data_IF_695221343887
#
_entry.id   IF_695221343887
#
_cell.length_a   1.000
_cell.length_b   1.000
_cell.length_c   1.000
_cell.angle_alpha   90.00
_cell.angle_beta   90.00
_cell.angle_gamma   90.00
#
_symmetry.space_group_name_H-M   'P 1'
#
loop_
_entity.id
_entity.type
_entity.pdbx_description
1 polymer ?
#
# COMPACT_ATOMS: atom_id res chain seq x y z
N UNK A 1 -32.93 14.46 43.87
CA UNK A 1 -34.28 14.35 43.06
C UNK A 1 -34.55 13.63 41.96
N UNK A 2 -35.11 12.60 42.17
CA UNK A 2 -35.39 11.66 41.45
C UNK A 2 -35.94 12.24 40.51
N UNK A 3 -35.88 11.59 38.79
CA UNK A 3 -37.28 11.89 38.05
C UNK A 3 -36.36 10.16 37.02
N UNK A 4 -37.06 9.10 37.10
CA UNK A 4 -36.46 7.85 36.09
C UNK A 4 -37.51 7.82 34.95
N UNK A 5 -36.94 7.90 33.76
CA UNK A 5 -37.95 6.86 32.53
C UNK A 5 -37.19 5.87 32.31
N UNK A 6 -37.14 4.47 32.19
CA UNK A 6 -38.01 3.78 31.48
C UNK A 6 -36.90 3.16 30.21
N UNK A 7 -35.96 3.77 29.62
CA UNK A 7 -35.37 3.17 28.22
C UNK A 7 -34.06 3.25 28.31
N UNK A 8 -33.34 2.06 27.04
CA UNK A 8 -32.16 1.81 26.90
C UNK A 8 -31.02 1.77 27.40
N UNK A 9 -30.94 0.63 27.99
CA UNK A 9 -29.71 0.39 28.87
C UNK A 9 -28.60 -0.07 27.60
N UNK A 10 -27.68 0.94 27.25
CA UNK A 10 -26.55 0.67 27.03
C UNK A 10 -25.62 1.22 27.86
N UNK A 11 -24.23 0.92 28.72
CA UNK A 11 -23.34 1.66 29.95
C UNK A 11 -22.15 1.99 28.47
N UNK A 12 -22.54 3.03 27.86
CA UNK A 12 -21.37 3.59 26.80
C UNK A 12 -19.97 4.97 27.26
N UNK A 13 -19.22 4.48 28.52
CA UNK A 13 -18.14 4.75 29.07
C UNK A 13 -17.42 5.25 27.78
N UNK A 14 -17.68 6.73 26.95
CA UNK A 14 -16.85 7.38 26.52
C UNK A 14 -14.94 8.12 27.02
N UNK A 15 -14.56 7.42 26.77
CA UNK A 15 -13.28 8.04 27.67
C UNK A 15 -12.77 9.44 26.79
N UNK A 16 -12.60 10.54 28.20
CA UNK A 16 -12.36 12.02 27.85
C UNK A 16 -11.71 12.11 26.95
N UNK A 17 -10.98 11.41 25.71
CA UNK A 17 -10.33 11.75 24.59
C UNK A 17 -10.53 11.99 23.14
N UNK A 18 -12.22 11.96 23.23
CA UNK A 18 -13.48 11.94 22.03
C UNK A 18 -13.60 13.72 21.83
N UNK A 19 -13.30 14.47 23.21
CA UNK A 19 -13.94 16.16 23.29
C UNK A 19 -12.89 16.82 22.43
N UNK A 20 -12.04 16.76 22.01
CA UNK A 20 -10.97 17.39 21.20
C UNK A 20 -10.99 17.56 20.11
N UNK A 21 -11.69 16.37 19.29
CA UNK A 21 -11.63 16.61 18.01
C UNK A 21 -13.45 17.33 17.22
N UNK A 22 -14.20 17.59 18.16
CA UNK A 22 -15.58 18.19 17.74
C UNK A 22 -14.92 18.99 17.80
N UNK A 23 -14.49 20.35 18.88
CA UNK A 23 -14.19 21.50 19.06
C UNK A 23 -13.24 22.21 17.80
N UNK A 24 -12.29 20.91 16.90
CA UNK A 24 -11.98 21.47 15.83
C UNK A 24 -12.57 21.47 14.33
N UNK A 25 -13.90 20.65 14.78
CA UNK A 25 -14.79 20.59 13.52
C UNK A 25 -15.14 21.89 13.38
N UNK A 26 -15.88 22.02 14.77
CA UNK A 26 -16.67 23.48 15.04
C UNK A 26 -16.20 24.68 14.17
N UNK A 27 -15.05 24.77 14.94
CA UNK A 27 -14.09 26.03 14.80
C UNK A 27 -13.54 26.03 13.27
N UNK A 28 -13.31 24.88 12.43
CA UNK A 28 -13.61 25.13 10.88
C UNK A 28 -14.62 25.43 9.84
N UNK A 29 -15.29 25.20 10.52
CA UNK A 29 -16.71 25.94 9.41
C UNK A 29 -17.15 27.35 9.87
N UNK A 30 -16.62 27.77 10.96
CA UNK A 30 -16.78 28.99 11.12
C UNK A 30 -15.89 30.33 10.77
N UNK A 31 -14.81 29.50 10.09
CA UNK A 31 -13.66 30.78 8.72
C UNK A 31 -14.07 30.70 7.80
N UNK A 32 -14.86 29.57 7.45
CA UNK A 32 -15.58 28.86 5.78
C UNK A 32 -16.75 30.66 5.66
N UNK A 33 -17.45 30.71 6.58
CA UNK A 33 -18.74 31.15 6.32
C UNK A 33 -18.15 32.89 6.30
N UNK A 34 -16.86 33.22 6.61
CA UNK A 34 -16.82 34.59 7.29
C UNK A 34 -16.08 35.31 5.67
N UNK A 35 -15.64 34.31 4.96
CA UNK A 35 -14.57 34.61 3.46
C UNK A 35 -15.75 35.10 2.21
N UNK A 36 -17.15 34.25 2.33
CA UNK A 36 -17.90 34.59 1.33
C UNK A 36 -19.22 34.95 1.25
N UNK A 37 -19.71 36.11 2.53
CA UNK A 37 -20.46 36.82 2.25
C UNK A 37 -21.63 36.66 2.49
N UNK A 38 -22.39 35.26 2.70
CA UNK A 38 -23.58 34.68 2.47
C UNK A 38 -24.20 34.21 3.78
N UNK A 39 -25.79 34.81 4.45
CA UNK A 39 -26.18 34.50 4.96
C UNK A 39 -26.23 33.07 5.88
N UNK A 40 -26.20 32.98 6.96
CA UNK A 40 -26.41 31.66 7.46
C UNK A 40 -28.27 31.24 7.58
N UNK A 41 -28.79 30.17 7.61
CA UNK A 41 -30.24 30.04 7.53
C UNK A 41 -29.85 30.10 9.46
N UNK A 42 -31.35 30.33 9.59
CA UNK A 42 -31.82 30.69 11.12
C UNK A 42 -31.67 28.78 11.27
N UNK A 43 -31.08 28.69 12.91
CA UNK A 43 -31.71 27.45 13.68
C UNK A 43 -31.96 28.23 15.20
N UNK A 44 -33.43 27.78 15.47
CA UNK A 44 -34.52 28.30 16.37
C UNK A 44 -33.79 26.94 17.16
N UNK A 45 -32.91 26.98 18.43
CA UNK A 45 -32.70 26.83 19.66
C UNK A 45 -31.08 27.04 20.68
N UNK A 46 -31.00 28.60 20.69
CA UNK A 46 -29.84 28.71 21.04
C UNK A 46 -28.76 28.08 21.98
N UNK A 47 -27.49 27.81 21.41
CA UNK A 47 -26.38 27.31 22.12
C UNK A 47 -25.79 28.62 22.56
N UNK A 48 -25.47 29.18 23.50
CA UNK A 48 -24.90 30.96 24.17
C UNK A 48 -23.20 30.47 23.81
N UNK A 49 -22.76 30.95 22.99
CA UNK A 49 -21.14 31.10 22.70
C UNK A 49 -20.82 32.04 22.84
N UNK A 50 -21.12 32.90 24.23
CA UNK A 50 -20.25 34.02 24.34
C UNK A 50 -19.40 33.64 25.52
N UNK A 51 -19.56 32.36 26.35
CA UNK A 51 -18.26 31.83 27.37
C UNK A 51 -16.89 31.47 26.86
N UNK A 52 -17.38 31.06 25.10
CA UNK A 52 -16.42 30.08 24.12
C UNK A 52 -15.67 31.72 23.83
N UNK A 53 -16.51 32.62 23.25
CA UNK A 53 -16.09 33.99 22.62
C UNK A 53 -14.81 34.75 24.19
N UNK A 54 -15.64 34.42 25.09
CA UNK A 54 -14.94 35.34 25.94
C UNK A 54 -13.26 34.61 26.41
N UNK A 55 -13.34 33.27 26.84
CA UNK A 55 -12.26 32.53 26.47
C UNK A 55 -11.30 32.66 25.72
N UNK A 56 -11.58 32.73 24.38
CA UNK A 56 -10.90 32.72 23.41
C UNK A 56 -10.18 34.80 23.53
N UNK A 57 -10.70 35.70 24.06
CA UNK A 57 -10.25 36.89 24.01
C UNK A 57 -9.32 36.67 25.51
N UNK A 58 -9.64 35.92 26.52
CA UNK A 58 -8.80 35.69 28.08
C UNK A 58 -7.28 35.20 27.31
N UNK A 59 -7.52 33.50 26.01
CA UNK A 59 -5.94 33.48 25.72
C UNK A 59 -5.65 34.59 24.67
N UNK A 60 -6.22 35.52 24.26
CA UNK A 60 -5.41 36.54 23.19
C UNK A 60 -4.90 38.02 24.24
N UNK A 61 -5.05 38.00 25.57
CA UNK A 61 -5.29 39.23 26.41
C UNK A 61 -3.84 38.79 27.27
N UNK A 62 -2.96 37.51 27.31
CA UNK A 62 -1.69 37.22 28.41
C UNK A 62 -0.52 38.29 28.02
N UNK A 63 0.25 38.71 28.67
CA UNK A 63 1.34 39.24 28.33
C UNK A 63 2.30 39.00 27.86
N UNK A 64 2.97 38.98 26.88
CA UNK A 64 3.97 38.45 25.95
C UNK A 64 4.96 38.14 26.59
N UNK A 65 4.88 36.90 27.57
CA UNK A 65 6.28 36.17 28.14
C UNK A 65 7.31 36.09 26.77
N UNK A 66 8.73 36.30 27.65
CA UNK A 66 9.44 36.47 26.92
C UNK A 66 10.17 34.90 25.76
N UNK A 67 10.40 35.09 24.93
CA UNK A 67 10.77 34.24 23.82
C UNK A 67 12.23 33.28 24.65
N UNK A 68 11.65 32.27 25.55
CA UNK A 68 12.28 31.11 25.70
C UNK A 68 12.33 30.40 24.07
N UNK A 69 13.96 30.73 23.77
CA UNK A 69 14.49 29.92 22.73
C UNK A 69 13.20 28.58 22.37
N UNK A 70 13.17 28.16 20.75
CA UNK A 70 13.09 27.04 20.60
C UNK A 70 13.93 25.71 21.04
N UNK A 71 13.35 25.00 21.80
CA UNK A 71 13.81 23.93 21.55
C UNK A 71 14.46 23.13 20.40
N UNK A 72 15.59 23.65 20.12
CA UNK A 72 16.03 22.64 18.93
C UNK A 72 15.19 21.57 18.76
N UNK A 73 14.32 21.23 17.70
CA UNK A 73 13.77 19.79 17.41
C UNK A 73 15.16 18.86 16.86
N UNK A 74 15.73 18.01 16.94
CA UNK A 74 17.37 17.41 17.14
C UNK A 74 16.49 16.71 15.41
N UNK A 75 17.24 16.77 14.32
CA UNK A 75 16.54 16.24 13.50
C UNK A 75 16.91 14.99 13.29
N UNK A 76 15.46 14.35 12.95
CA UNK A 76 15.78 12.70 13.21
C UNK A 76 16.48 12.37 12.31
N UNK A 77 17.42 11.32 12.71
CA UNK A 77 18.16 10.82 11.56
C UNK A 77 17.57 9.04 12.19
N UNK A 78 18.21 8.85 10.49
CA UNK A 78 17.21 7.34 10.54
C UNK A 78 18.60 7.03 9.69
N UNK A 79 18.52 5.45 9.60
CA UNK A 79 19.56 4.09 9.16
C UNK A 79 19.42 4.02 7.72
N UNK A 80 20.02 4.07 6.75
CA UNK A 80 19.67 3.97 5.28
C UNK A 80 20.49 2.63 4.77
N UNK A 81 19.75 1.81 4.20
CA UNK A 81 20.21 0.74 3.22
C UNK A 81 20.00 1.25 1.84
N UNK A 82 20.90 1.02 0.81
CA UNK A 82 20.98 1.09 -0.22
C UNK A 82 21.81 0.33 -1.08
N UNK A 83 21.44 -0.55 -2.36
CA UNK A 83 22.17 -1.51 -3.01
C UNK A 83 23.62 -1.17 -3.21
N UNK A 84 24.49 -2.00 -3.15
CA UNK A 84 25.68 -2.56 -3.19
C UNK A 84 26.15 -2.05 -4.49
N UNK A 85 25.35 -2.46 -5.46
CA UNK A 85 25.48 -1.96 -6.87
C UNK A 85 25.53 -0.32 -7.38
N UNK A 86 24.84 0.48 -6.30
CA UNK A 86 24.57 1.89 -6.72
C UNK A 86 25.75 2.55 -6.28
N UNK A 87 26.52 1.96 -5.60
CA UNK A 87 27.42 2.75 -4.25
C UNK A 87 28.57 3.25 -5.22
N UNK A 88 29.10 2.74 -6.32
CA UNK A 88 30.16 3.27 -6.65
C UNK A 88 29.49 4.91 -7.54
N UNK A 89 28.36 5.00 -7.84
CA UNK A 89 27.86 6.13 -8.41
C UNK A 89 27.60 6.82 -7.73
N UNK A 90 27.00 6.76 -6.31
CA UNK A 90 26.58 7.24 -5.19
C UNK A 90 27.61 8.13 -4.92
N UNK A 91 29.17 7.68 -4.83
CA UNK A 91 29.86 7.91 -4.24
C UNK A 91 30.98 8.86 -5.28
N UNK A 92 29.94 8.93 -6.19
CA UNK A 92 30.63 10.50 -7.18
C UNK A 92 29.59 11.45 -7.56
N UNK A 93 28.09 10.92 -6.88
CA UNK A 93 27.11 12.06 -7.02
C UNK A 93 27.32 13.16 -5.73
N UNK A 94 28.57 14.29 -5.62
CA UNK A 94 28.73 15.37 -5.35
C UNK A 94 27.17 16.09 -4.96
N UNK A 95 26.28 16.07 -5.40
CA UNK A 95 24.79 16.21 -5.25
C UNK A 95 24.38 15.66 -3.82
N UNK A 96 24.48 14.73 -3.76
CA UNK A 96 23.94 14.17 -2.57
C UNK A 96 24.52 14.25 -1.01
N UNK A 97 24.47 14.94 0.02
CA UNK A 97 24.83 14.85 1.05
C UNK A 97 24.82 14.07 1.94
N UNK A 98 25.22 12.58 1.41
CA UNK A 98 25.46 11.41 2.07
C UNK A 98 27.36 11.24 2.52
N UNK A 99 27.36 11.39 3.81
CA UNK A 99 28.60 10.48 4.26
C UNK A 99 28.89 9.44 3.53
N UNK A 100 29.74 8.93 3.86
CA UNK A 100 30.58 7.64 3.07
C UNK A 100 29.96 6.56 4.40
N UNK A 101 29.36 5.24 4.12
CA UNK A 101 28.48 4.17 4.22
C UNK A 101 29.35 3.59 5.78
N UNK A 102 28.36 3.56 6.96
CA UNK A 102 29.02 2.97 7.94
C UNK A 102 29.40 2.01 8.20
N UNK A 103 28.85 1.11 7.10
CA UNK A 103 28.40 -0.33 6.78
C UNK A 103 28.30 -0.67 5.28
N UNK A 104 29.50 -1.80 5.08
CA UNK A 104 28.73 -1.95 3.52
C UNK A 104 28.95 -3.94 3.35
N UNK A 105 28.26 -4.33 2.83
CA UNK A 105 27.99 -5.93 2.78
C UNK A 105 27.52 -6.25 1.35
N UNK A 106 27.95 -7.15 0.92
CA UNK A 106 27.79 -7.70 -0.45
C UNK A 106 26.48 -7.25 -1.00
N UNK A 107 25.43 -7.05 -0.30
CA UNK A 107 23.87 -6.35 -0.85
C UNK A 107 23.89 -5.25 -0.56
N UNK A 108 24.36 -4.14 0.65
CA UNK A 108 24.27 -2.78 0.60
C UNK A 108 24.92 -2.26 1.50
N UNK A 109 25.36 -1.28 1.33
CA UNK A 109 25.75 -0.12 1.81
C UNK A 109 24.65 0.50 3.14
N UNK A 110 25.09 0.68 4.21
CA UNK A 110 24.41 1.79 5.69
C UNK A 110 25.09 2.80 5.78
N UNK A 111 23.93 3.70 5.57
CA UNK A 111 24.11 5.06 5.66
C UNK A 111 23.54 5.51 7.00
N UNK A 112 23.77 7.04 7.88
CA UNK A 112 23.26 7.60 8.57
C UNK A 112 23.06 8.93 8.22
N UNK A 113 21.90 8.79 8.04
CA UNK A 113 21.08 10.27 6.80
C UNK A 113 20.11 10.82 7.44
N UNK A 114 20.09 12.20 7.90
CA UNK A 114 18.31 12.94 8.47
C UNK A 114 17.53 12.61 7.28
N UNK A 115 16.66 12.53 8.14
CA UNK A 115 15.02 12.04 7.63
C UNK A 115 14.62 13.01 6.59
N UNK A 116 15.57 14.62 6.87
CA UNK A 116 15.06 15.70 5.97
C UNK A 116 16.02 15.52 3.97
N UNK A 117 16.67 14.32 4.49
CA UNK A 117 17.41 14.06 3.03
C UNK A 117 16.85 12.85 2.44
N UNK A 118 15.97 12.37 2.84
CA UNK A 118 15.08 11.04 2.72
C UNK A 118 15.01 11.05 1.06
N UNK A 119 14.69 12.82 0.80
CA UNK A 119 13.54 13.08 -0.60
C UNK A 119 15.34 12.99 -1.78
N UNK A 120 16.47 14.12 -1.14
CA UNK A 120 17.69 14.31 -1.70
C UNK A 120 17.99 12.90 -2.16
N UNK A 121 18.10 11.84 -1.42
CA UNK A 121 18.11 10.28 -2.39
C UNK A 121 17.57 9.66 -3.04
N UNK A 122 16.18 9.48 -2.84
CA UNK A 122 15.28 9.05 -3.58
C UNK A 122 14.69 10.03 -4.93
N UNK A 123 15.18 11.25 -5.06
CA UNK A 123 15.08 11.80 -6.17
C UNK A 123 16.93 10.92 -7.02
N UNK A 124 17.91 11.28 -6.45
CA UNK A 124 18.57 11.04 -7.14
C UNK A 124 18.51 8.96 -7.59
N UNK A 125 18.22 8.12 -6.79
CA UNK A 125 17.94 7.39 -7.37
C UNK A 125 16.84 6.90 -8.69
N UNK A 126 15.90 8.15 -8.05
CA UNK A 126 14.81 7.95 -9.57
C UNK A 126 15.60 8.41 -11.33
N UNK A 127 16.11 9.62 -10.58
CA UNK A 127 16.50 10.41 -11.82
C UNK A 127 17.63 10.09 -12.46
N UNK A 128 18.76 8.83 -11.95
CA UNK A 128 19.84 8.08 -12.10
C UNK A 128 19.62 6.35 -12.60
N UNK A 129 18.47 6.25 -11.69
CA UNK A 129 18.09 4.22 -12.16
C UNK A 129 17.30 4.19 -12.43
N UNK A 130 16.52 5.18 -12.57
CA UNK A 130 14.87 4.48 -12.29
C UNK A 130 14.70 3.96 -11.25
N UNK A 131 14.55 4.37 -10.32
CA UNK A 131 14.38 3.43 -9.06
C UNK A 131 12.87 4.30 -8.29
N UNK A 132 12.21 3.64 -7.62
CA UNK A 132 10.96 4.33 -6.92
C UNK A 132 11.82 4.07 -5.50
N UNK A 133 12.31 5.34 -4.80
CA UNK A 133 12.81 5.70 -3.47
C UNK A 133 14.00 4.74 -3.40
N UNK A 134 14.82 3.68 -4.05
CA UNK A 134 16.21 2.85 -4.08
C UNK A 134 16.60 3.16 -2.95
N UNK A 135 15.98 2.92 -1.23
CA UNK A 135 16.43 2.83 -0.69
C UNK A 135 15.33 2.08 0.47
N UNK A 136 15.86 1.46 1.71
CA UNK A 136 14.96 1.60 3.28
C UNK A 136 15.37 2.14 4.19
N UNK A 137 14.62 2.73 5.27
CA UNK A 137 15.64 3.52 6.24
C UNK A 137 14.38 3.02 7.22
N UNK A 138 15.01 2.81 8.29
CA UNK A 138 15.27 2.44 9.84
C UNK A 138 15.55 3.80 10.94
N UNK A 139 14.77 3.26 12.18
CA UNK A 139 15.13 4.41 13.31
C UNK A 139 16.20 4.22 13.85
N UNK A 140 16.41 2.80 13.82
CA UNK A 140 17.89 2.58 14.75
C UNK A 140 18.69 1.71 13.96
N UNK A 141 20.04 1.84 14.52
CA UNK A 141 21.26 0.69 13.54
C UNK A 141 20.90 -0.40 13.60
N UNK A 142 20.47 -1.09 14.55
CA UNK A 142 20.46 -2.19 14.91
C UNK A 142 19.29 -2.95 14.05
N UNK A 143 17.93 -2.32 13.97
CA UNK A 143 16.59 -2.39 12.71
C UNK A 143 17.78 -2.82 11.63
N UNK A 144 18.48 -1.58 11.27
CA UNK A 144 19.26 -2.11 9.45
C UNK A 144 20.43 -2.97 9.61
N UNK A 145 21.13 -2.88 10.69
CA UNK A 145 22.05 -4.14 10.48
C UNK A 145 21.43 -6.07 10.68
N UNK A 146 19.83 -5.73 11.41
CA UNK A 146 19.42 -6.84 11.72
C UNK A 146 19.09 -7.50 10.45
N UNK A 147 18.43 -6.37 9.50
CA UNK A 147 17.76 -6.63 7.80
C UNK A 147 19.23 -6.68 6.98
N UNK A 148 20.28 -5.89 6.86
CA UNK A 148 21.43 -6.52 6.07
C UNK A 148 21.66 -8.33 6.14
N UNK A 149 21.87 -8.72 7.73
CA UNK A 149 21.59 -10.12 7.85
C UNK A 149 20.68 -11.31 7.49
N UNK A 150 19.35 -10.60 7.74
CA UNK A 150 18.43 -11.46 7.58
C UNK A 150 18.44 -12.27 6.27
N UNK A 151 18.49 -13.71 6.30
CA UNK A 151 18.31 -14.69 4.96
C UNK A 151 16.85 -14.57 4.32
N UNK A 152 17.05 -14.31 2.83
CA UNK A 152 16.20 -14.47 2.04
C UNK A 152 15.02 -15.49 2.72
N UNK A 153 13.42 -15.15 2.42
CA UNK A 153 11.95 -15.97 3.85
C UNK A 153 12.48 -17.17 2.42
N UNK A 154 12.58 -18.19 3.87
CA UNK A 154 13.08 -20.05 3.66
C UNK A 154 11.58 -20.49 3.63
N UNK A 155 10.36 -19.82 3.57
CA UNK A 155 8.84 -20.16 4.20
C UNK A 155 8.47 -20.69 2.96
N UNK A 156 7.91 -21.81 3.21
CA UNK A 156 6.97 -22.75 2.32
C UNK A 156 5.75 -22.62 2.41
N UNK A 157 4.55 -22.31 1.70
CA UNK A 157 3.17 -22.19 1.65
C UNK A 157 2.98 -23.44 1.10
N UNK A 158 1.84 -24.11 0.97
CA UNK A 158 1.59 -24.94 -0.15
C UNK A 158 1.64 -24.30 -1.24
N UNK A 159 2.16 -24.94 -1.71
CA UNK A 159 2.11 -24.36 -3.43
C UNK A 159 2.00 -25.41 -3.94
N UNK A 160 0.96 -26.43 -3.79
CA UNK A 160 0.24 -27.44 -4.38
C UNK A 160 -0.85 -26.83 -5.38
N UNK A 161 -0.94 -27.68 -6.34
CA UNK A 161 -1.94 -27.29 -7.72
C UNK A 161 -3.29 -27.86 -7.35
N UNK A 162 -4.08 -27.92 -6.73
CA UNK A 162 -5.36 -28.69 -6.51
C UNK A 162 -6.38 -27.99 -6.06
N UNK A 163 -7.09 -26.85 -6.92
CA UNK A 163 -8.30 -26.54 -6.88
C UNK A 163 -8.97 -25.67 -8.19
N UNK A 164 -8.46 -26.72 -9.42
CA UNK A 164 -8.61 -26.65 -10.70
C UNK A 164 -10.33 -25.94 -10.82
N UNK A 165 -11.29 -26.99 -10.33
CA UNK A 165 -12.89 -26.74 -10.54
C UNK A 165 -13.32 -25.66 -9.98
N UNK A 166 -12.87 -24.83 -9.12
CA UNK A 166 -12.46 -23.82 -8.37
C UNK A 166 -11.62 -22.36 -8.94
N UNK A 167 -11.22 -22.59 -9.62
CA UNK A 167 -9.79 -21.41 -10.23
C UNK A 167 -10.60 -21.01 -11.75
N UNK A 168 -10.86 -22.72 -12.66
CA UNK A 168 -11.12 -22.30 -14.07
C UNK A 168 -12.35 -21.37 -14.16
N UNK A 169 -13.79 -21.63 -13.24
CA UNK A 169 -14.75 -20.68 -13.40
C UNK A 169 -15.08 -19.52 -12.87
N UNK A 170 -13.97 -18.81 -11.73
CA UNK A 170 -13.59 -17.76 -11.19
C UNK A 170 -12.85 -16.86 -12.37
N UNK A 171 -11.31 -17.63 -12.87
CA UNK A 171 -10.94 -16.82 -14.12
C UNK A 171 -11.67 -16.26 -15.13
N UNK A 172 -13.11 -17.19 -15.54
CA UNK A 172 -13.75 -16.80 -16.59
C UNK A 172 -14.56 -15.84 -16.39
N UNK A 173 -14.61 -15.27 -14.85
CA UNK A 173 -15.33 -14.02 -14.27
C UNK A 173 -14.81 -12.55 -14.73
N UNK A 174 -13.30 -12.57 -14.93
CA UNK A 174 -11.96 -11.73 -15.29
C UNK A 174 -12.97 -10.47 -16.41
N UNK A 175 -13.21 -9.30 -15.81
CA UNK A 175 -13.60 -8.33 -16.91
C UNK A 175 -12.66 -6.96 -17.18
N UNK A 176 -12.23 -6.89 -18.08
CA UNK A 176 -11.13 -6.00 -18.64
C UNK A 176 -11.90 -4.58 -18.43
N UNK A 177 -13.20 -4.67 -18.49
CA UNK A 177 -13.97 -3.03 -18.96
C UNK A 177 -14.14 -3.07 -17.23
N UNK A 178 -13.88 -3.75 -16.25
CA UNK A 178 -14.25 -3.39 -14.62
C UNK A 178 -12.59 -2.76 -14.38
N UNK A 179 -11.39 -3.17 -14.69
CA UNK A 179 -9.96 -2.63 -14.68
C UNK A 179 -9.84 -2.02 -15.44
N UNK A 180 -10.29 -1.67 -16.65
CA UNK A 180 -10.26 -0.39 -17.21
C UNK A 180 -10.63 0.71 -16.71
N UNK A 181 -12.26 0.63 -16.31
CA UNK A 181 -12.98 1.42 -15.53
C UNK A 181 -11.90 1.94 -13.97
N UNK A 182 -11.60 1.44 -13.93
CA UNK A 182 -10.39 1.69 -12.12
C UNK A 182 -9.48 1.84 -12.45
N UNK A 183 -8.80 1.92 -14.24
CA UNK A 183 -7.28 2.54 -14.01
C UNK A 183 -7.98 4.18 -14.53
N UNK A 184 -8.99 4.13 -15.32
CA UNK A 184 -9.39 5.60 -15.68
C UNK A 184 -9.63 5.83 -14.27
N UNK A 185 -10.28 5.98 -13.26
CA UNK A 185 -10.83 6.54 -12.70
C UNK A 185 -9.25 6.78 -11.67
N UNK A 186 -8.73 5.85 -11.18
CA UNK A 186 -7.59 6.00 -10.28
C UNK A 186 -6.54 7.21 -11.17
N UNK A 187 -6.51 7.35 -12.36
CA UNK A 187 -5.51 8.55 -13.39
C UNK A 187 -6.24 9.22 -13.79
N UNK A 188 -7.25 9.78 -13.26
CA UNK A 188 -8.00 10.99 -13.24
C UNK A 188 -8.14 11.96 -11.96
N UNK A 189 -7.23 11.41 -11.19
CA UNK A 189 -6.81 12.21 -10.13
C UNK A 189 -5.85 12.55 -10.35
N UNK A 190 -5.40 14.25 -10.01
CA UNK A 190 -4.12 15.11 -10.04
C UNK A 190 -3.28 14.41 -10.43
N UNK A 191 -2.90 13.76 -8.92
CA UNK A 191 -2.02 12.31 -8.36
C UNK A 191 -2.26 11.87 -7.44
N UNK A 192 -1.64 10.92 -7.22
CA UNK A 192 -2.23 9.67 -5.88
C UNK A 192 -1.39 10.22 -4.61
N UNK A 193 -0.62 11.44 -4.76
CA UNK A 193 0.43 11.57 -3.87
C UNK A 193 0.76 11.20 -2.49
N UNK A 194 1.41 10.71 -1.20
CA UNK A 194 1.15 10.44 0.01
C UNK A 194 0.68 11.62 1.09
N UNK A 195 1.13 12.50 0.73
CA UNK A 195 0.61 14.06 1.35
C UNK A 195 -0.18 14.82 0.99
N UNK A 196 -0.51 14.48 -0.70
CA UNK A 196 -1.84 15.25 -1.61
C UNK A 196 -3.05 14.98 -0.67
N UNK A 197 -3.93 16.09 -0.51
CA UNK A 197 -5.83 15.77 -0.31
C UNK A 197 -6.07 14.61 -1.68
N UNK A 198 -5.39 14.79 -2.50
CA UNK A 198 -5.79 13.58 -3.85
C UNK A 198 -5.53 12.31 -3.21
N UNK A 199 -4.56 12.09 -2.61
CA UNK A 199 -3.89 10.72 -2.60
C UNK A 199 -4.63 10.35 -0.85
N UNK A 200 -5.27 11.13 -0.09
CA UNK A 200 -6.06 10.31 0.62
C UNK A 200 -7.78 10.34 0.25
N UNK A 201 -7.66 11.07 -1.02
CA UNK A 201 -9.55 10.76 -1.54
C UNK A 201 -9.58 9.79 -2.45
N UNK A 202 -7.94 9.50 -3.26
CA UNK A 202 -7.65 8.32 -4.41
C UNK A 202 -7.94 6.80 -3.13
N UNK A 203 -7.64 6.63 -1.73
CA UNK A 203 -7.78 5.56 -0.81
C UNK A 203 -8.67 5.51 -0.45
N UNK A 204 -9.69 7.08 0.03
CA UNK A 204 -10.92 6.87 0.34
C UNK A 204 -11.60 6.23 -0.77
N UNK A 205 -11.39 6.30 -2.03
CA UNK A 205 -11.98 6.04 -3.52
C UNK A 205 -12.11 4.37 -3.35
N UNK A 206 -10.83 4.07 -3.04
CA UNK A 206 -10.34 3.11 -3.37
C UNK A 206 -11.35 1.73 -2.45
N UNK A 207 -11.38 2.35 -1.11
CA UNK A 207 -12.39 1.63 -0.21
C UNK A 207 -13.40 1.79 -0.59
N UNK A 208 -14.31 2.89 -0.75
CA UNK A 208 -15.60 2.60 -1.36
C UNK A 208 -16.04 1.96 -2.35
N UNK A 209 -14.70 1.58 -3.41
CA UNK A 209 -15.16 0.89 -4.37
C UNK A 209 -14.88 -0.53 -4.02
N UNK A 210 -13.96 -1.05 -3.14
CA UNK A 210 -14.10 -2.08 -2.83
C UNK A 210 -15.16 -2.81 -2.02
N UNK A 211 -16.02 -1.81 -0.65
CA UNK A 211 -16.74 -1.74 -0.68
C UNK A 211 -18.21 -2.35 -1.35
N UNK A 212 -18.14 -1.91 -2.67
CA UNK A 212 -18.93 -1.90 -3.86
C UNK A 212 -18.79 -3.59 -4.37
N UNK A 213 -17.34 -3.94 -4.17
CA UNK A 213 -17.26 -5.42 -4.75
C UNK A 213 -17.47 -6.45 -3.97
N UNK A 214 -17.73 -6.16 -2.45
CA UNK A 214 -17.88 -6.84 -1.18
C UNK A 214 -19.26 -6.75 -1.08
N UNK A 215 -20.32 -6.30 -1.95
CA UNK A 215 -21.50 -6.18 -1.59
C UNK A 215 -22.98 -7.49 -1.32
N UNK A 216 -22.91 -7.29 -0.08
CA UNK A 216 -23.79 -8.46 0.25
C UNK A 216 -22.72 -9.75 1.18
N UNK A 217 -21.62 -9.39 1.17
CA UNK A 217 -20.51 -10.33 2.12
C UNK A 217 -20.49 -10.06 2.69
N UNK A 218 -20.94 -10.65 4.19
CA UNK A 218 -20.52 -10.31 5.47
C UNK A 218 -19.05 -11.10 6.25
N UNK A 219 -18.56 -11.35 5.54
CA UNK A 219 -17.59 -12.27 5.83
C UNK A 219 -16.07 -11.48 5.17
N UNK A 220 -16.54 -10.32 3.86
CA UNK A 220 -15.66 -9.33 4.15
C UNK A 220 -15.89 -7.59 4.71
N UNK A 221 -14.41 -7.17 4.92
CA UNK A 221 -14.72 -5.80 5.57
C UNK A 221 -13.49 -5.02 5.18
N UNK A 222 -13.95 -3.68 4.91
CA UNK A 222 -12.48 -2.71 4.25
C UNK A 222 -12.26 -1.87 4.87
N UNK A 223 -11.57 -1.99 5.48
CA UNK A 223 -10.54 -0.02 6.32
C UNK A 223 -9.65 0.26 5.42
N UNK A 224 -9.47 1.58 6.21
CA UNK A 224 -8.27 2.64 5.69
C UNK A 224 -7.11 2.16 7.30
N UNK A 225 -6.05 1.75 7.00
CA UNK A 225 -4.97 2.27 7.74
C UNK A 225 -4.18 3.19 7.85
N UNK A 226 -4.12 3.55 8.98
CA UNK A 226 -3.50 5.07 8.63
C UNK A 226 -1.99 5.08 9.62
N UNK A 227 -1.02 5.85 8.81
CA UNK A 227 -0.29 5.67 9.06
C UNK A 227 0.78 7.11 10.17
N UNK A 228 1.91 6.90 11.17
CA UNK A 228 1.94 8.20 12.05
C UNK A 228 3.16 8.59 10.95
N UNK A 229 2.61 9.80 10.56
CA UNK A 229 3.62 11.01 9.69
C UNK A 229 3.02 11.58 8.54
N UNK A 230 2.02 10.53 7.84
CA UNK A 230 1.11 11.26 6.41
C UNK A 230 -0.36 11.21 6.41
N UNK A 231 -0.45 11.42 5.26
CA UNK A 231 -2.08 12.01 5.44
C UNK A 231 -2.81 10.88 4.78
N UNK A 232 -2.14 10.26 3.97
CA UNK A 232 -2.68 9.16 3.53
C UNK A 232 -2.45 7.55 3.56
N UNK A 233 -4.00 7.03 4.23
CA UNK A 233 -3.55 6.22 4.53
C UNK A 233 -3.87 4.80 3.71
N UNK A 234 -3.03 3.40 4.19
CA UNK A 234 -3.39 2.26 3.22
C UNK A 234 -4.86 1.91 3.13
N UNK A 235 -5.15 0.78 1.89
CA UNK A 235 -6.73 0.22 2.01
C UNK A 235 -6.44 -1.25 2.50
N UNK A 236 -7.14 -1.75 2.94
CA UNK A 236 -6.90 -3.43 3.38
C UNK A 236 -8.71 -3.80 3.40
N UNK A 237 -8.67 -5.26 2.29
CA UNK A 237 -10.09 -5.49 2.09
C UNK A 237 -9.51 -6.82 3.16
N UNK A 238 -10.37 -7.32 4.23
CA UNK A 238 -10.17 -8.65 4.70
C UNK A 238 -11.34 -9.76 4.31
N UNK A 239 -11.09 -10.34 3.30
CA UNK A 239 -11.79 -11.96 3.34
C UNK A 239 -11.78 -12.95 4.50
N UNK A 240 -12.19 -13.12 5.85
CA UNK A 240 -12.54 -13.91 6.40
C UNK A 240 -12.18 -15.00 6.34
N UNK A 241 -11.22 -15.98 6.27
CA UNK A 241 -11.35 -17.83 6.37
C UNK A 241 -12.08 -18.12 7.08
N UNK A 242 -12.61 -19.34 6.69
CA UNK A 242 -13.19 -20.21 7.41
C UNK A 242 -12.83 -21.15 8.69
N UNK A 243 -11.62 -21.71 8.36
CA UNK A 243 -10.69 -22.49 9.04
C UNK A 243 -9.47 -22.63 9.92
N UNK A 244 -8.54 -21.89 8.73
CA UNK A 244 -7.36 -21.36 9.07
C UNK A 244 -7.32 -19.99 9.15
N UNK A 245 -8.33 -19.46 10.14
CA UNK A 245 -8.11 -17.94 10.46
C UNK A 245 -7.13 -16.75 10.64
N UNK A 246 -6.15 -17.48 11.64
CA UNK A 246 -4.64 -16.78 11.76
C UNK A 246 -3.73 -17.33 10.62
N UNK A 247 -3.67 -18.11 9.82
CA UNK A 247 -3.11 -17.75 8.16
C UNK A 247 -3.42 -16.98 7.56
N UNK A 248 -2.65 -15.76 6.78
CA UNK A 248 -3.26 -15.20 5.97
C UNK A 248 -2.36 -15.37 4.94
N UNK A 249 -3.55 -14.98 3.29
CA UNK A 249 -2.72 -14.79 2.32
C UNK A 249 -2.56 -13.56 1.61
N UNK A 250 -1.64 -12.75 1.57
CA UNK A 250 -1.28 -11.12 0.95
C UNK A 250 -1.96 -11.11 -0.81
N UNK A 251 -2.73 -9.85 -1.55
CA UNK A 251 -2.32 -9.56 -2.37
C UNK A 251 -2.04 -8.31 -2.60
N UNK A 252 -1.35 -7.41 -2.96
CA UNK A 252 -0.68 -6.36 -2.95
C UNK A 252 -0.40 -5.38 -3.78
N UNK A 253 -0.47 -4.09 -4.05
CA UNK A 253 -0.09 -2.91 -4.91
C UNK A 253 -0.30 -1.59 -4.22
N UNK A 254 0.85 -0.52 -4.53
CA UNK A 254 0.52 0.79 -4.08
C UNK A 254 -0.16 1.40 -4.60
N UNK A 255 -0.78 2.41 -3.85
CA UNK A 255 -2.12 3.45 -4.64
C UNK A 255 -1.35 5.12 -4.73
N UNK A 256 -0.69 5.31 -4.36
CA UNK A 256 -0.20 6.08 -4.65
C UNK A 256 0.73 6.64 -6.02
N UNK A 257 0.97 7.77 -6.46
CA UNK A 257 1.71 8.07 -7.77
C UNK A 257 2.66 9.84 -7.42
N UNK A 258 3.73 9.21 -8.14
CA UNK A 258 4.86 10.61 -8.38
C UNK A 258 4.77 11.09 -9.77
N UNK A 259 5.05 12.46 -10.55
CA UNK A 259 5.45 13.11 -11.65
C UNK A 259 6.52 13.70 -11.24
N UNK A 260 7.89 13.07 -11.60
CA UNK A 260 9.10 14.22 -11.44
C UNK A 260 9.07 13.98 -9.81
N UNK A 261 10.51 14.17 -9.16
CA UNK A 261 10.35 14.15 -7.60
C UNK A 261 9.88 15.61 -6.91
N UNK A 262 10.01 16.35 -7.48
CA UNK A 262 9.96 17.75 -6.82
C UNK A 262 8.64 18.20 -7.48
N UNK A 263 7.73 17.54 -8.14
CA UNK A 263 6.23 17.63 -8.48
C UNK A 263 5.71 17.67 -7.32
N UNK A 264 5.96 16.63 -6.34
CA UNK A 264 5.08 16.72 -4.64
C UNK A 264 3.46 16.38 -4.67
N UNK A 265 3.16 17.00 -4.05
CA UNK A 265 1.42 17.37 -4.39
C UNK A 265 0.96 17.69 -4.94
N UNK A 266 1.53 18.42 -5.95
CA UNK A 266 0.83 19.38 -6.93
C UNK A 266 0.97 18.61 -8.29
N UNK A 267 2.42 17.91 -8.64
CA UNK A 267 2.18 17.05 -9.92
C UNK A 267 0.66 16.62 -10.45
N UNK A 268 1.38 16.89 -11.41
CA UNK A 268 0.12 15.89 -12.59
C UNK A 268 0.32 14.54 -12.76
N UNK A 269 0.49 13.61 -11.82
CA UNK A 269 0.73 12.91 -11.86
C UNK A 269 -0.26 10.95 -11.78
N UNK A 270 -1.05 10.67 -13.58
CA UNK A 270 -1.77 10.25 -13.75
C UNK A 270 -1.83 8.51 -13.37
N UNK A 271 -0.39 8.40 -13.19
CA UNK A 271 -0.10 6.77 -12.50
C UNK A 271 -0.88 5.83 -12.85
N UNK A 272 -1.16 5.69 -14.01
CA UNK A 272 -1.97 4.68 -14.94
C UNK A 272 -2.05 3.59 -14.94
N UNK A 273 -0.37 2.92 -15.67
CA UNK A 273 0.25 1.83 -15.20
C UNK A 273 0.60 1.78 -13.83
N UNK A 274 1.64 2.80 -13.22
CA UNK A 274 2.15 2.63 -12.48
C UNK A 274 1.44 3.20 -10.97
N UNK A 275 0.43 3.45 -10.36
CA UNK A 275 0.06 1.84 -10.16
C UNK A 275 -0.96 1.34 -9.97
N UNK A 276 -2.46 2.15 -10.56
CA UNK A 276 -3.37 2.39 -10.92
C UNK A 276 -3.54 0.63 -11.25
N UNK A 277 -3.18 0.14 -12.63
CA UNK A 277 -2.85 -1.00 -13.03
C UNK A 277 -2.95 -2.32 -12.14
N UNK A 278 -1.92 -2.26 -10.92
CA UNK A 278 -1.90 -3.14 -10.01
C UNK A 278 -3.81 -3.32 -9.17
N UNK A 279 -3.57 -2.25 -8.84
CA UNK A 279 -5.04 -1.96 -7.74
C UNK A 279 -6.24 -2.30 -8.40
N UNK A 280 -5.99 -1.86 -9.58
CA UNK A 280 -7.50 -2.77 -11.11
C UNK A 280 -7.27 -4.21 -10.87
N UNK A 281 -5.57 -4.46 -10.41
CA UNK A 281 -5.96 -6.39 -10.40
C UNK A 281 -6.49 -6.41 -9.36
N UNK A 282 -6.40 -6.16 -8.13
CA UNK A 282 -6.71 -6.35 -6.58
C UNK A 282 -8.26 -6.45 -6.75
N UNK A 283 -8.69 -4.77 -7.19
CA UNK A 283 -10.59 -4.87 -7.28
C UNK A 283 -11.31 -5.30 -7.81
N UNK A 284 -10.20 -6.40 -9.05
CA UNK A 284 -11.00 -7.23 -9.71
C UNK A 284 -10.98 -8.62 -9.32
N UNK A 285 -9.82 -9.14 -8.70
CA UNK A 285 -10.22 -10.28 -7.49
C UNK A 285 -10.68 -10.15 -7.11
N UNK A 286 -10.95 -9.07 -5.96
CA UNK A 286 -11.66 -9.20 -4.99
C UNK A 286 -13.56 -9.05 -5.46
N UNK A 287 -13.61 -8.08 -6.69
CA UNK A 287 -14.98 -8.52 -7.01
C UNK A 287 -14.88 -10.00 -7.59
N UNK A 288 -14.34 -10.66 -8.23
CA UNK A 288 -14.56 -11.87 -9.24
C UNK A 288 -14.77 -12.71 -7.67
N UNK A 289 -13.95 -12.49 -6.43
CA UNK A 289 -13.67 -13.53 -5.25
C UNK A 289 -15.57 -13.79 -4.59
N UNK A 290 -15.93 -12.48 -4.86
CA UNK A 290 -17.01 -11.78 -4.31
C UNK A 290 -18.69 -11.99 -5.03
N UNK A 291 -18.31 -12.15 -6.30
CA UNK A 291 -19.32 -12.90 -7.14
C UNK A 291 -20.02 -14.39 -7.19
N UNK A 292 -18.62 -14.87 -7.54
CA UNK A 292 -18.24 -16.32 -7.31
C UNK A 292 -19.10 -17.22 -6.09
N UNK A 293 -19.01 -16.09 -4.46
CA UNK A 293 -19.55 -16.33 -3.59
C UNK A 293 -18.44 -17.36 -2.90
N UNK A 294 -17.38 -17.51 -3.38
CA UNK A 294 -16.22 -18.11 -2.77
C UNK A 294 -15.98 -17.73 -1.58
N UNK A 295 -15.53 -18.75 -0.75
CA UNK A 295 -15.18 -18.23 0.74
C UNK A 295 -13.70 -19.24 1.09
N UNK A 296 -12.81 -18.56 1.43
CA UNK A 296 -11.56 -19.30 1.42
C UNK A 296 -11.50 -20.17 2.75
N UNK A 297 -10.41 -20.55 2.87
CA UNK A 297 -10.20 -21.29 4.58
C UNK A 297 -9.03 -20.41 5.30
N UNK A 298 -8.35 -20.07 4.40
CA UNK A 298 -7.26 -19.32 5.57
C UNK A 298 -8.08 -17.66 5.08
N UNK A 299 -7.65 -16.67 5.90
CA UNK A 299 -7.48 -15.06 5.57
C UNK A 299 -7.03 -15.11 4.07
N UNK A 300 -7.82 -13.80 3.27
CA UNK A 300 -7.52 -13.33 2.12
C UNK A 300 -7.57 -11.79 2.51
N UNK A 301 -6.19 -11.20 2.71
CA UNK A 301 -6.51 -9.71 2.63
C UNK A 301 -6.17 -9.16 1.20
N UNK A 302 -6.38 -8.20 0.37
CA UNK A 302 -6.26 -7.22 -0.47
C UNK A 302 -5.42 -5.65 -0.10
N UNK A 303 -4.38 -5.17 -0.21
CA UNK A 303 -3.87 -3.99 0.39
C UNK A 303 -3.48 -3.24 -0.57
N UNK A 304 -3.77 -2.06 -0.32
CA UNK A 304 -3.68 -1.12 -1.54
C UNK A 304 -2.45 -0.22 -0.80
N UNK A 305 -1.16 -0.09 -0.95
CA UNK A 305 0.08 0.36 0.07
C UNK A 305 -0.22 2.34 -0.40
N UNK A 306 0.52 2.60 0.34
CA UNK A 306 0.27 4.17 0.91
C UNK A 306 1.91 4.44 0.78
N UNK A 307 2.17 5.34 0.24
CA UNK A 307 3.84 5.63 0.49
C UNK A 307 4.41 4.62 -0.30
N UNK A 308 4.60 4.02 -1.44
CA UNK A 308 5.86 3.35 -2.19
C UNK A 308 6.99 4.47 -2.64
N UNK A 309 6.27 5.30 -3.51
CA UNK A 309 7.12 5.74 -3.83
C UNK A 309 8.49 7.02 -3.61
N UNK A 310 7.86 7.02 -1.90
CA UNK A 310 9.31 7.62 -1.31
C UNK A 310 9.92 6.67 -0.31
N UNK A 311 9.58 5.42 -0.54
CA UNK A 311 10.90 4.10 -0.24
C UNK A 311 9.65 2.91 1.08
N UNK A 312 8.73 2.69 0.23
CA UNK A 312 8.27 1.62 0.78
C UNK A 312 7.45 1.85 2.09
N UNK A 313 7.07 3.18 2.59
CA UNK A 313 6.83 3.31 3.76
C UNK A 313 5.75 3.01 4.62
N UNK A 314 4.46 2.69 3.71
CA UNK A 314 3.41 1.97 4.16
C UNK A 314 3.43 0.32 4.21
N UNK A 315 3.76 -0.04 3.23
CA UNK A 315 4.38 -1.77 3.59
C UNK A 315 5.35 -2.02 4.10
N UNK A 316 5.90 -1.42 4.45
CA UNK A 316 7.30 -1.77 5.56
C UNK A 316 6.79 -1.66 7.04
N UNK A 317 5.78 -0.57 7.07
CA UNK A 317 4.67 -0.69 8.20
C UNK A 317 4.02 -1.13 8.60
N UNK A 318 3.30 -2.03 7.57
CA UNK A 318 2.30 -3.05 7.62
C UNK A 318 3.32 -4.46 7.82
N UNK A 319 3.59 -4.39 7.03
CA UNK A 319 4.81 -5.84 7.27
C UNK A 319 6.03 -6.04 8.67
N UNK A 320 6.35 -4.84 9.53
CA UNK A 320 6.86 -4.94 10.73
C UNK A 320 5.95 -5.38 11.77
N UNK A 321 4.16 -4.98 11.21
CA UNK A 321 3.43 -5.01 12.29
C UNK A 321 3.15 -6.39 12.38
N UNK A 322 2.82 -6.97 11.24
CA UNK A 322 2.68 -8.27 11.05
C UNK A 322 3.31 -9.07 11.59
N UNK A 323 4.87 -8.99 11.63
CA UNK A 323 5.64 -9.52 12.09
C UNK A 323 5.90 -9.55 13.36
N UNK A 324 5.85 -8.41 14.06
CA UNK A 324 5.58 -8.11 15.80
C UNK A 324 4.25 -8.91 15.71
N UNK A 325 3.20 -8.92 15.37
CA UNK A 325 2.13 -9.56 16.02
C UNK A 325 1.86 -11.35 15.82
N UNK A 326 2.69 -11.36 14.99
CA UNK A 326 3.05 -12.75 14.90
C UNK A 326 1.98 -13.67 13.90
N UNK A 327 1.68 -12.64 13.01
CA UNK A 327 0.86 -13.26 11.64
C UNK A 327 1.06 -14.15 10.88
N UNK A 328 0.66 -14.95 10.45
CA UNK A 328 0.75 -16.48 9.82
C UNK A 328 0.99 -16.43 8.10
N UNK A 329 1.50 -14.90 7.75
CA UNK A 329 1.48 -14.69 6.27
C UNK A 329 2.38 -15.95 5.60
N UNK A 330 1.48 -16.42 4.94
CA UNK A 330 1.87 -17.82 3.94
C UNK A 330 2.34 -17.50 2.54
N UNK A 331 2.08 -15.87 2.16
CA UNK A 331 2.71 -15.39 0.37
C UNK A 331 2.08 -14.50 0.52
N UNK A 332 3.01 -13.40 -0.41
CA UNK A 332 2.07 -12.29 -0.45
C UNK A 332 2.85 -12.14 -2.19
N UNK A 333 1.20 -11.67 -2.90
CA UNK A 333 1.43 -11.37 -4.24
C UNK A 333 1.40 -9.95 -4.28
N UNK A 334 3.05 -9.30 -4.80
CA UNK A 334 2.94 -7.71 -5.07
C UNK A 334 2.26 -7.85 -6.66
N UNK A 335 1.00 -6.54 -7.22
CA UNK A 335 0.91 -6.32 -8.49
C UNK A 335 1.11 -4.50 -8.66
N UNK A 336 2.64 -4.97 -9.40
CA UNK A 336 3.31 -3.50 -9.47
C UNK A 336 3.49 -3.43 -11.00
N UNK A 337 3.25 -2.25 -11.90
CA UNK A 337 2.96 -2.43 -13.01
C UNK A 337 2.39 -3.85 -14.09
N UNK A 338 1.47 -3.87 -14.71
CA UNK A 338 0.65 -4.66 -15.19
C UNK A 338 0.20 -4.65 -16.53
N UNK A 339 0.11 -2.92 -17.19
CA UNK A 339 -0.67 -2.86 -17.86
C UNK A 339 -0.10 -2.46 -19.57
N UNK A 340 1.19 -1.98 -19.19
CA UNK A 340 1.99 -1.72 -20.68
C UNK A 340 2.75 -3.21 -21.06
N UNK A 341 2.12 -3.28 -22.31
CA UNK A 341 2.88 -4.80 -22.52
C UNK A 341 4.52 -4.69 -23.37
N UNK A 342 5.12 -3.63 -22.69
CA UNK A 342 6.00 -3.69 -23.74
C UNK A 342 7.15 -4.64 -24.06
N UNK A 343 6.71 -5.87 -23.66
CA UNK A 343 7.50 -7.07 -23.76
C UNK A 343 6.30 -8.32 -24.62
N UNK A 344 5.38 -7.77 -25.30
CA UNK A 344 4.22 -8.63 -25.43
C UNK A 344 3.40 -9.22 -24.41
N UNK A 345 2.03 -9.88 -24.76
CA UNK A 345 1.52 -10.48 -23.72
C UNK A 345 2.05 -11.82 -22.60
N UNK A 346 3.54 -11.44 -22.22
CA UNK A 346 4.34 -12.07 -21.22
C UNK A 346 4.20 -11.53 -19.86
N UNK A 347 4.55 -12.40 -18.66
CA UNK A 347 4.20 -12.10 -17.75
C UNK A 347 5.91 -12.79 -17.41
N UNK A 348 6.52 -11.45 -16.44
CA UNK A 348 8.05 -11.29 -15.90
C UNK A 348 7.52 -11.85 -14.54
N UNK A 349 8.32 -13.06 -13.90
CA UNK A 349 8.38 -13.25 -12.25
C UNK A 349 9.91 -12.49 -11.94
N UNK A 350 9.96 -11.63 -11.09
CA UNK A 350 11.14 -10.99 -10.09
C UNK A 350 12.13 -12.08 -9.81
N UNK A 351 13.34 -12.53 -10.06
CA UNK A 351 13.73 -13.28 -9.45
C UNK A 351 14.74 -12.86 -8.13
N UNK A 352 14.85 -11.77 -7.87
CA UNK A 352 15.39 -11.03 -6.86
C UNK A 352 14.80 -10.23 -6.05
N UNK A 353 15.10 -10.21 -4.50
CA UNK A 353 14.55 -9.99 -3.31
C UNK A 353 12.92 -10.77 -3.10
N UNK A 354 12.60 -12.02 -3.77
CA UNK A 354 11.35 -13.00 -3.63
C UNK A 354 11.44 -13.95 -3.32
N UNK A 355 10.57 -15.13 -2.87
CA UNK A 355 10.77 -16.20 -2.73
C UNK A 355 10.40 -17.26 -3.49
N UNK A 356 11.95 -18.04 -3.65
CA UNK A 356 12.09 -18.77 -4.87
C UNK A 356 10.76 -20.01 -5.12
N UNK A 357 10.24 -19.89 -3.95
CA UNK A 357 9.13 -21.19 -4.38
C UNK A 357 7.74 -20.48 -4.49
N UNK A 358 7.89 -19.94 -4.17
CA UNK A 358 6.31 -18.84 -4.58
C UNK A 358 6.79 -18.48 -5.97
N UNK A 359 7.85 -17.99 -6.19
CA UNK A 359 8.33 -17.71 -7.83
C UNK A 359 7.72 -18.91 -8.52
N UNK A 360 7.88 -19.86 -8.45
CA UNK A 360 7.71 -21.73 -8.98
C UNK A 360 6.64 -22.13 -9.23
N UNK A 361 5.93 -21.67 -7.88
CA UNK A 361 4.18 -21.43 -7.71
C UNK A 361 3.51 -20.86 -9.03
N UNK A 362 3.57 -19.82 -8.70
CA UNK A 362 3.18 -18.36 -9.66
C UNK A 362 3.94 -18.77 -11.00
N UNK A 363 5.05 -19.26 -11.29
CA UNK A 363 4.57 -19.65 -13.05
C UNK A 363 3.90 -20.97 -13.68
N UNK A 364 3.86 -22.25 -12.53
CA UNK A 364 2.72 -22.78 -12.93
C UNK A 364 1.59 -22.04 -12.89
N UNK A 365 1.27 -21.33 -11.87
CA UNK A 365 -0.49 -20.46 -11.83
C UNK A 365 -0.51 -19.96 -13.04
N UNK A 366 0.44 -19.51 -14.13
CA UNK A 366 0.44 -18.91 -15.32
C UNK A 366 0.20 -20.25 -16.85
N UNK A 367 0.85 -21.18 -16.05
CA UNK A 367 0.85 -22.44 -17.09
C UNK A 367 -0.77 -22.82 -17.05
N UNK A 368 -1.40 -23.08 -15.72
CA UNK A 368 -2.43 -23.88 -15.44
C UNK A 368 -3.12 -23.02 -15.88
N UNK A 369 -3.67 -21.59 -15.60
CA UNK A 369 -4.61 -20.57 -15.64
C UNK A 369 -4.84 -19.35 -16.24
N UNK A 370 -3.73 -18.76 -16.82
CA UNK A 370 -3.81 -17.60 -17.51
C UNK A 370 -3.73 -17.71 -18.69
N UNK A 371 -2.84 -18.36 -19.58
CA UNK A 371 -2.59 -19.19 -20.82
C UNK A 371 -1.80 -17.47 -21.58
N UNK A 372 -0.85 -17.28 -20.90
CA UNK A 372 -0.33 -16.91 -21.70
C UNK A 372 1.86 -17.22 -21.28
N UNK A 373 2.49 -17.04 -21.92
CA UNK A 373 4.16 -17.34 -21.82
C UNK A 373 4.45 -16.07 -20.80
N UNK A 374 5.49 -17.23 -19.80
CA UNK A 374 6.39 -16.04 -19.15
C UNK A 374 7.66 -16.43 -18.69
N UNK A 375 8.45 -15.38 -17.73
CA UNK A 375 10.07 -16.00 -17.72
C UNK A 375 10.07 -15.11 -16.76
N UNK A 376 11.67 -15.39 -16.42
CA UNK A 376 12.04 -14.26 -15.31
C UNK A 376 13.10 -12.90 -15.52
N UNK A 377 12.88 -12.12 -15.12
CA UNK A 377 13.52 -11.12 -14.91
C UNK A 377 13.90 -10.28 -13.49
N UNK A 378 14.68 -9.06 -13.47
CA UNK A 378 15.45 -9.03 -12.15
C UNK A 378 15.10 -7.10 -12.13
N UNK A 379 14.81 -6.77 -10.90
CA UNK A 379 15.13 -5.57 -10.54
C UNK A 379 16.60 -4.86 -10.55
N UNK A 380 17.10 -5.80 -9.14
CA UNK A 380 18.37 -5.50 -9.45
C UNK A 380 18.55 -4.59 -7.56
N UNK A 381 17.71 -4.44 -7.29
CA UNK A 381 16.94 -3.72 -6.25
C UNK A 381 16.11 -4.22 -5.76
N UNK A 382 15.83 -3.47 -4.34
CA UNK A 382 14.21 -3.72 -2.96
C UNK A 382 13.29 -3.06 -3.96
N UNK A 383 12.89 -3.20 -5.30
CA UNK A 383 11.80 -2.14 -6.25
C UNK A 383 10.42 -2.18 -5.63
N UNK A 384 10.00 -2.58 -4.77
CA UNK A 384 8.27 -2.48 -4.66
C UNK A 384 8.01 -3.27 -3.51
N UNK A 385 6.77 -3.06 -2.96
CA UNK A 385 6.65 -3.20 -1.83
C UNK A 385 6.54 -4.99 -1.16
N UNK A 386 6.35 -6.17 -1.94
CA UNK A 386 7.07 -7.19 -2.00
C UNK A 386 8.43 -7.12 -1.46
N UNK A 387 9.21 -6.40 -1.29
CA UNK A 387 10.76 -6.84 -0.56
C UNK A 387 10.38 -5.93 0.93
N UNK A 388 9.21 -5.37 1.41
CA UNK A 388 9.07 -5.38 2.85
C UNK A 388 8.46 -6.80 3.26
N UNK A 389 7.86 -7.14 2.78
CA UNK A 389 7.36 -8.46 2.95
C UNK A 389 8.60 -9.80 3.19
N UNK A 390 9.10 -9.33 1.96
CA UNK A 390 10.59 -10.66 2.18
C UNK A 390 11.60 -10.11 3.12
N UNK A 391 11.75 -9.05 3.36
CA UNK A 391 12.51 -8.60 4.57
C UNK A 391 12.25 -8.70 6.19
N UNK A 392 10.52 -8.59 6.04
CA UNK A 392 10.02 -9.16 7.46
C UNK A 392 9.89 -10.72 7.53
N UNK A 393 10.43 -11.77 6.64
CA UNK A 393 11.13 -13.03 7.05
C UNK A 393 9.58 -13.37 6.24
N UNK A 394 8.67 -13.16 5.30
CA UNK A 394 7.76 -13.77 4.54
C UNK A 394 7.77 -14.00 3.16
N UNK A 395 7.15 -14.95 2.63
CA UNK A 395 7.21 -15.27 1.56
C UNK A 395 6.71 -14.76 0.56
N UNK A 396 7.10 -14.02 -0.48
CA UNK A 396 6.33 -12.99 -1.49
C UNK A 396 7.25 -13.08 -2.78
N UNK A 397 6.36 -12.85 -4.06
CA UNK A 397 6.26 -12.80 -5.92
C UNK A 397 6.00 -11.48 -5.78
N UNK A 398 6.87 -10.97 -7.01
CA UNK A 398 6.02 -10.12 -7.71
C UNK A 398 6.11 -10.08 -9.11
N UNK A 399 5.24 -10.78 -9.94
CA UNK A 399 5.16 -10.84 -11.58
C UNK A 399 4.85 -9.24 -11.68
N UNK A 400 5.63 -9.20 -12.99
CA UNK A 400 5.61 -7.80 -13.61
C UNK A 400 5.37 -7.85 -15.12
N UNK A 401 4.67 -6.96 -15.86
CA UNK A 401 4.28 -6.77 -17.20
C UNK A 401 5.39 -6.57 -17.97
N UNK A 402 6.79 -6.61 -17.98
CA UNK A 402 7.93 -6.67 -19.22
C UNK A 402 9.36 -7.22 -18.89
N UNK A 403 10.04 -6.99 -19.60
CA UNK A 403 11.67 -7.40 -19.18
C UNK A 403 12.48 -6.13 -19.21
N UNK A 404 12.89 -6.08 -18.39
CA UNK A 404 14.08 -4.66 -18.14
C UNK A 404 14.34 -3.45 -19.73
N UNK A 405 14.14 -4.31 -21.00
CA UNK A 405 14.39 -3.55 -21.97
C UNK A 405 12.81 -3.20 -22.45
N UNK A 406 12.00 -3.63 -21.89
CA UNK A 406 10.39 -3.50 -22.26
C UNK A 406 9.70 -3.06 -21.26
N UNK A 407 10.26 -2.15 -20.23
CA UNK A 407 9.57 -1.20 -19.14
C UNK A 407 9.10 0.32 -19.66
N UNK A 408 7.91 0.43 -19.05
CA UNK A 408 7.33 1.57 -19.63
C UNK A 408 8.03 2.58 -19.32
N UNK A 409 8.51 3.52 -20.73
CA UNK A 409 9.53 4.84 -20.50
C UNK A 409 8.55 5.77 -19.59
N UNK A 410 7.82 5.96 -19.66
CA UNK A 410 6.57 7.32 -18.95
C UNK A 410 5.87 7.19 -17.55
N UNK A 411 6.83 5.54 -16.52
CA UNK A 411 6.67 5.94 -15.27
C UNK A 411 7.03 7.35 -14.49
N UNK A 412 6.37 7.66 -13.45
CA UNK A 412 6.48 8.66 -13.09
C UNK A 412 6.65 9.95 -13.60
N UNK A 413 5.65 10.13 -14.79
CA UNK A 413 5.88 11.42 -15.20
C UNK A 413 4.04 11.59 -15.59
N UNK A 414 3.65 12.55 -16.34
CA UNK A 414 2.40 13.34 -16.49
C UNK A 414 2.14 12.51 -18.22
N UNK A 415 2.63 11.65 -18.64
CA UNK A 415 2.33 10.92 -19.29
C UNK A 415 1.91 9.47 -19.01
N UNK A 416 2.41 8.82 -18.23
CA UNK A 416 2.07 7.61 -17.43
C UNK A 416 0.22 7.58 -17.41
N UNK A 417 -0.45 7.26 -18.82
CA UNK A 417 -1.76 7.62 -18.92
C UNK A 417 -2.31 5.88 -19.70
N UNK A 418 -3.58 5.83 -18.92
CA UNK A 418 -4.16 4.64 -19.64
C UNK A 418 -3.66 4.78 -21.22
N UNK A 419 -4.30 5.83 -22.02
CA UNK A 419 -3.50 6.13 -23.36
C UNK A 419 -2.42 5.80 -24.11
N UNK A 420 -0.92 5.98 -23.27
CA UNK A 420 0.31 5.27 -23.38
C UNK A 420 0.20 4.19 -23.07
N UNK A 421 -0.34 3.46 -21.68
CA UNK A 421 -0.43 1.90 -21.55
C UNK A 421 -1.27 1.04 -22.70
N UNK A 422 -1.60 1.61 -24.31
CA UNK A 422 -1.90 0.76 -24.95
C UNK A 422 -3.73 1.14 -25.03
N UNK A 423 -4.51 1.72 -23.96
CA UNK A 423 -5.65 2.71 -24.01
C UNK A 423 -6.59 0.89 -23.37
N UNK A 424 -6.11 0.41 -23.08
CA UNK A 424 -7.02 -1.10 -22.92
C UNK A 424 -6.56 -1.38 -21.30
N UNK A 425 -7.54 -2.68 -20.92
CA UNK A 425 -6.72 -3.83 -19.91
C UNK A 425 -6.40 -4.84 -19.77
N UNK A 426 -5.96 -4.68 -21.52
CA UNK A 426 -5.96 -6.71 -21.66
C UNK A 426 -4.86 -7.01 -21.00
N UNK A 427 -4.23 -6.55 -20.44
CA UNK A 427 -2.58 -6.99 -20.24
C UNK A 427 -2.29 -7.39 -18.86
N UNK A 428 -2.97 -6.85 -18.19
CA UNK A 428 -3.45 -6.37 -16.76
C UNK A 428 -4.23 -7.62 -16.15
N UNK A 429 -5.52 -7.70 -17.29
CA UNK A 429 -6.25 -8.80 -17.26
C UNK A 429 -5.87 -10.44 -17.30
N UNK A 430 -4.91 -10.78 -17.74
CA UNK A 430 -3.84 -11.79 -17.37
C UNK A 430 -3.00 -11.63 -15.35
N UNK A 431 -2.54 -11.04 -15.15
CA UNK A 431 -2.63 -10.60 -14.46
C UNK A 431 -3.54 -10.38 -12.96
N UNK A 432 -5.01 -10.54 -13.16
CA UNK A 432 -6.30 -10.58 -12.75
C UNK A 432 -6.34 -12.00 -12.56
N UNK A 433 -5.98 -12.57 -13.27
CA UNK A 433 -6.26 -14.47 -13.46
C UNK A 433 -5.24 -14.91 -13.31
N UNK A 434 -4.11 -14.34 -12.83
CA UNK A 434 -2.93 -15.13 -11.43
C UNK A 434 -3.28 -14.82 -10.55
N UNK A 435 -4.15 -13.35 -10.22
CA UNK A 435 -4.34 -13.10 -9.19
C UNK A 435 -5.53 -13.99 -7.94
N UNK A 436 -6.55 -14.42 -9.21
CA UNK A 436 -7.64 -15.08 -8.96
C UNK A 436 -7.15 -16.10 -8.75
N UNK A 437 -5.94 -17.25 -9.38
CA UNK A 437 -5.48 -18.34 -9.43
C UNK A 437 -4.81 -18.42 -8.14
N UNK A 438 -4.17 -17.35 -7.84
CA UNK A 438 -3.15 -17.50 -6.44
C UNK A 438 -3.99 -17.02 -5.35
N UNK A 439 -5.03 -16.45 -5.24
CA UNK A 439 -5.82 -16.19 -3.74
C UNK A 439 -6.84 -17.58 -3.44
N UNK A 440 -6.94 -18.38 -4.54
CA UNK A 440 -8.18 -19.89 -4.40
C UNK A 440 -6.77 -20.96 -4.22
N UNK A 441 -6.04 -20.97 -4.51
CA UNK A 441 -4.82 -21.94 -4.57
C UNK A 441 -4.15 -22.18 -3.58
N UNK A 442 -3.82 -20.41 -2.81
CA UNK A 442 -3.29 -20.23 -1.36
C UNK A 442 -3.99 -20.26 -0.74
N UNK A 443 -5.47 -19.92 -0.60
CA UNK A 443 -6.71 -19.37 0.50
C UNK A 443 -7.15 -20.92 0.81
N UNK A 444 -6.48 -22.14 0.63
CA UNK A 444 -7.12 -23.64 0.49
C UNK A 444 -6.48 -23.64 2.13
N UNK A 445 -7.15 -24.32 2.88
CA UNK A 445 -6.65 -25.02 4.24
C UNK A 445 -5.77 -26.16 3.27
N UNK A 446 -5.03 -26.66 4.34
CA UNK A 446 -3.78 -27.46 4.37
C UNK A 446 -4.90 -28.60 4.19
N UNK A 447 -4.74 -29.93 3.41
CA UNK A 447 -5.68 -30.67 3.44
C UNK A 447 -5.41 -31.53 4.78
N UNK A 448 -6.06 -31.52 5.63
CA UNK A 448 -6.97 -32.69 6.89
C UNK A 448 -5.97 -34.10 6.87
N UNK A 449 -4.99 -34.03 7.30
CA UNK A 449 -4.80 -35.54 7.98
C UNK A 449 -5.83 -36.10 8.02
N UNK A 450 -6.18 -36.42 7.87
CA UNK A 450 -7.41 -37.50 7.58
C UNK A 450 -6.92 -38.90 8.51
N UNK A 451 -6.65 -38.38 9.85
CA UNK A 451 -6.42 -39.19 10.62
C UNK A 451 -7.81 -39.91 11.31
N UNK A 452 -8.69 -40.82 10.21
CA UNK A 452 -9.54 -42.04 10.62
C UNK A 452 -8.44 -42.91 11.16
N UNK A 453 -8.46 -43.20 12.58
CA UNK A 453 -8.55 -44.71 12.79
C UNK A 453 -9.85 -45.30 13.01
N UNK A 454 -10.90 -45.75 12.50
CA UNK A 454 -12.02 -46.54 13.79
C UNK A 454 -11.29 -47.31 15.30
N UNK A 455 -11.80 -47.49 16.08
CA UNK A 455 -11.62 -48.44 16.99
C UNK A 455 -12.93 -47.99 17.41
#
# INVERSE_FOLDING_TARGET
MDVTDPTVGVDMKISKNRLASVVVAVAGLALAAHASGTALPKYEEGVDIRPYLQAAKDAAGAPKGRVLGSESSTEKILWVTIGAEDLPEIAKAASLPLAAPVAVSDRAGLFRVPESKLPDIGKFMHEKFNRCGGFFAHETREQAETDLAAPASAGSGDYSIDRKEIVEPMVKLVDEREMETTISNLSGFNNRYYTSGTGVAAASWIKDRWNVAAAGRRDISVELHAHPGWSQPSVIATVKGNRNGGEVVVLGGHLDSIAGWYGGANARAPGADDNASGIAVLTEALRVLAASGYKPDRTIQFIGYAAEEVGLRGSKEIAEEYKNGGVGVVGVAQFDMTNFAGSGSQIFLVDDYTNPAQNAFMGRLIDAYVGVGWSTTRCGYACSDHASWTRAGFPASIPFESSKEGMNSNIHTARDTLANSGGNAKHASHFAKLAVAYMVELGKGGLEKTARRPD
#
